data_IF_054388360930
#
_entry.id   IF_054388360930
#
_cell.length_a   1.000
_cell.length_b   1.000
_cell.length_c   1.000
_cell.angle_alpha   90.00
_cell.angle_beta   90.00
_cell.angle_gamma   90.00
#
_symmetry.space_group_name_H-M   'P 1'
#
loop_
_entity.id
_entity.type
_entity.pdbx_description
1 polymer ?
#
# COMPACT_ATOMS: atom_id res chain seq x y z
N UNK A 1 -1.21 3.65 -19.92
CA UNK A 1 -0.65 4.18 -18.82
C UNK A 1 0.68 3.04 -18.95
N UNK A 2 1.82 3.19 -19.05
CA UNK A 2 3.28 2.92 -18.83
C UNK A 2 2.93 3.00 -16.84
N UNK A 3 3.09 2.28 -16.10
CA UNK A 3 3.16 2.19 -14.96
C UNK A 3 5.08 2.78 -14.52
N UNK A 4 4.59 3.83 -14.16
CA UNK A 4 6.30 3.99 -13.91
C UNK A 4 6.58 3.30 -12.75
N UNK A 5 7.60 2.61 -12.71
CA UNK A 5 8.15 1.44 -12.06
C UNK A 5 8.92 2.40 -11.01
N UNK A 6 8.16 2.91 -9.66
CA UNK A 6 8.82 3.69 -8.89
C UNK A 6 9.43 2.42 -7.68
N UNK A 7 10.51 2.88 -7.35
CA UNK A 7 11.44 1.89 -6.75
C UNK A 7 11.52 2.61 -5.33
N UNK A 8 11.52 1.81 -4.15
CA UNK A 8 12.09 2.43 -3.08
C UNK A 8 13.69 1.82 -3.24
N UNK A 9 15.25 2.93 -2.63
CA UNK A 9 16.09 2.08 -2.43
C UNK A 9 16.56 2.11 -1.49
N UNK A 10 16.96 1.09 -0.52
CA UNK A 10 17.93 1.04 0.82
C UNK A 10 18.87 1.13 0.52
N UNK A 11 20.01 1.85 0.98
CA UNK A 11 21.51 1.38 0.77
C UNK A 11 21.69 1.23 3.09
N UNK A 12 22.66 0.32 2.37
CA UNK A 12 23.59 -0.02 3.90
C UNK A 12 24.87 0.13 3.65
N UNK A 13 25.98 0.38 4.69
CA UNK A 13 27.40 -0.10 3.95
C UNK A 13 27.72 -0.76 3.18
N UNK A 14 27.02 -2.13 3.08
CA UNK A 14 27.52 -3.04 2.31
C UNK A 14 26.29 -4.05 1.21
N UNK A 15 25.53 -3.21 1.55
CA UNK A 15 23.89 -3.57 0.58
C UNK A 15 23.32 -2.36 0.25
N UNK A 16 22.45 -3.01 -1.19
CA UNK A 16 21.81 -2.22 -1.67
C UNK A 16 20.69 -2.92 -1.65
N UNK A 17 19.18 -2.57 -1.31
CA UNK A 17 18.17 -3.12 -1.19
C UNK A 17 16.92 -2.10 -2.19
N UNK A 18 16.48 -2.70 -3.20
CA UNK A 18 16.37 -1.92 -4.51
C UNK A 18 14.74 -3.02 -4.66
N UNK A 19 13.53 -1.88 -4.12
CA UNK A 19 12.44 -2.55 -4.18
C UNK A 19 11.24 -1.57 -5.25
N UNK A 20 10.55 -2.53 -5.86
CA UNK A 20 9.44 -2.06 -6.85
C UNK A 20 8.50 -1.98 -5.75
N UNK A 21 7.87 -0.80 -5.68
CA UNK A 21 6.49 -0.53 -4.80
C UNK A 21 5.27 -1.35 -5.03
N UNK A 22 5.39 -1.48 -6.19
CA UNK A 22 4.26 -2.45 -6.89
C UNK A 22 3.81 -3.75 -6.11
N UNK A 23 5.50 -4.05 -6.21
CA UNK A 23 5.49 -5.79 -5.82
C UNK A 23 5.58 -5.92 -4.23
N UNK A 24 5.62 -4.45 -3.79
CA UNK A 24 5.32 -4.43 -2.16
C UNK A 24 4.05 -5.34 -1.52
N UNK A 25 3.83 -5.88 -0.55
CA UNK A 25 2.60 -6.58 -0.30
C UNK A 25 2.33 -5.50 1.15
N UNK A 26 2.99 -5.77 2.45
CA UNK A 26 3.35 -4.98 3.10
C UNK A 26 4.54 -4.74 4.04
N UNK A 27 5.00 -3.95 4.83
CA UNK A 27 6.07 -3.63 5.99
C UNK A 27 5.23 -3.85 7.01
N UNK A 28 6.33 -4.44 8.02
CA UNK A 28 5.60 -4.68 9.59
C UNK A 28 6.82 -4.57 10.53
N UNK A 29 6.34 -3.60 11.14
CA UNK A 29 7.05 -3.47 12.57
C UNK A 29 7.60 -4.40 13.73
N UNK A 30 9.16 -4.48 13.64
CA UNK A 30 9.45 -5.71 14.71
C UNK A 30 10.68 -4.92 15.26
N UNK A 31 10.13 -4.04 16.37
CA UNK A 31 11.28 -3.66 17.27
C UNK A 31 11.66 -2.49 16.41
N UNK A 32 13.32 -2.29 16.36
CA UNK A 32 13.75 -1.25 15.63
C UNK A 32 14.14 -2.17 13.99
N UNK A 33 13.78 -3.13 13.81
CA UNK A 33 13.78 -3.40 12.60
C UNK A 33 12.57 -3.55 11.82
N UNK A 34 12.42 -3.19 10.10
CA UNK A 34 11.07 -3.52 9.30
C UNK A 34 11.04 -4.99 8.65
N UNK A 35 10.47 -5.77 8.73
CA UNK A 35 9.81 -6.97 7.32
C UNK A 35 9.11 -6.52 6.43
N UNK A 36 9.98 -6.62 5.56
CA UNK A 36 8.94 -6.38 4.12
C UNK A 36 8.88 -7.86 3.42
N UNK A 37 7.44 -8.05 3.37
CA UNK A 37 6.69 -8.92 2.55
C UNK A 37 6.37 -8.58 1.23
N UNK A 38 7.31 -9.79 -0.11
CA UNK A 38 6.65 -8.73 -1.58
C UNK A 38 5.61 -10.00 -2.07
N UNK A 39 4.93 -9.32 -2.61
CA UNK A 39 3.39 -10.35 -3.72
C UNK A 39 4.15 -11.55 -4.67
N UNK A 40 5.53 -11.80 -4.16
CA UNK A 40 5.92 -12.62 -4.25
C UNK A 40 6.64 -14.29 -3.51
N UNK A 41 5.63 -13.54 -2.15
CA UNK A 41 5.99 -14.41 -0.92
C UNK A 41 7.80 -14.27 -0.61
N UNK A 42 8.38 -13.65 -1.49
CA UNK A 42 9.94 -13.04 -0.28
C UNK A 42 9.69 -12.50 0.76
N UNK A 43 10.25 -12.53 1.85
CA UNK A 43 10.58 -11.86 3.06
C UNK A 43 11.86 -11.25 3.19
N UNK A 44 12.63 -10.01 3.36
CA UNK A 44 13.54 -9.43 3.75
C UNK A 44 13.20 -8.60 5.63
N UNK A 45 14.45 -8.96 5.96
CA UNK A 45 14.46 -8.06 7.42
C UNK A 45 15.40 -6.74 7.27
N UNK A 46 14.71 -5.37 7.42
CA UNK A 46 15.44 -4.26 7.54
C UNK A 46 15.63 -3.59 8.18
N UNK A 47 17.38 -3.25 8.89
CA UNK A 47 17.50 -2.94 10.12
C UNK A 47 17.73 -1.61 9.62
N UNK A 48 16.00 -0.88 9.85
CA UNK A 48 15.42 0.28 10.31
C UNK A 48 14.24 0.09 10.57
N UNK A 49 13.68 1.35 11.66
CA UNK A 49 12.63 1.12 12.17
C UNK A 49 11.47 1.65 10.66
N UNK A 50 9.98 1.37 11.16
CA UNK A 50 9.07 1.16 10.26
C UNK A 50 9.08 3.22 9.98
N UNK A 51 9.00 3.62 10.62
CA UNK A 51 9.24 5.46 10.11
C UNK A 51 10.02 6.01 9.32
N UNK A 52 11.37 5.48 9.70
CA UNK A 52 12.19 6.12 8.79
C UNK A 52 12.01 4.91 7.50
N UNK A 53 11.37 3.69 7.28
CA UNK A 53 10.75 3.32 6.01
C UNK A 53 9.97 4.34 5.58
N UNK A 54 8.74 4.79 6.10
CA UNK A 54 7.86 5.77 5.44
C UNK A 54 8.19 6.69 5.19
N UNK A 55 9.06 7.58 6.23
CA UNK A 55 9.72 8.68 5.64
C UNK A 55 10.80 8.72 4.23
N UNK A 56 11.02 7.31 4.01
CA UNK A 56 11.81 7.12 2.77
C UNK A 56 10.60 7.06 2.01
N UNK A 57 9.92 6.35 1.70
CA UNK A 57 9.00 5.91 0.82
C UNK A 57 8.29 7.32 0.25
N UNK A 58 8.17 8.12 0.96
CA UNK A 58 7.75 9.99 0.95
C UNK A 58 8.84 10.75 0.16
N UNK A 59 9.99 10.95 0.08
CA UNK A 59 11.05 11.02 -0.25
C UNK A 59 11.68 10.72 -1.39
N UNK A 60 11.40 9.54 -1.58
CA UNK A 60 12.26 8.82 -2.67
C UNK A 60 10.76 8.53 -3.82
N UNK A 61 9.31 8.24 -3.56
CA UNK A 61 8.56 7.76 -4.46
C UNK A 61 7.57 8.95 -4.25
N UNK A 62 7.55 9.81 -4.99
CA UNK A 62 6.34 10.83 -5.35
C UNK A 62 5.14 10.23 -5.63
N UNK A 63 3.91 10.39 -4.94
CA UNK A 63 2.86 9.42 -4.83
C UNK A 63 2.66 8.37 -4.12
N UNK A 64 3.28 7.97 -3.61
CA UNK A 64 3.83 6.94 -2.52
C UNK A 64 2.36 6.32 -1.56
N UNK A 65 2.19 7.16 -1.16
CA UNK A 65 0.52 7.03 -0.62
C UNK A 65 -0.55 7.01 -0.53
N UNK A 66 -0.81 7.17 -2.38
CA UNK A 66 -1.50 6.69 -3.23
C UNK A 66 -1.66 4.93 -3.67
N UNK A 67 -0.64 4.26 -3.25
CA UNK A 67 -0.53 2.50 -3.09
C UNK A 67 0.08 2.27 -1.70
N UNK A 68 0.41 2.69 -0.77
CA UNK A 68 0.99 2.41 0.35
C UNK A 68 0.38 3.21 1.36
N UNK A 69 0.11 2.90 2.14
CA UNK A 69 -0.89 3.35 3.12
C UNK A 69 -0.43 2.96 4.66
N UNK A 70 0.30 3.95 5.78
CA UNK A 70 0.34 3.42 7.45
C UNK A 70 -0.88 2.96 7.87
N UNK A 71 -1.15 2.13 8.18
CA UNK A 71 -1.93 1.31 9.26
C UNK A 71 -1.78 1.04 10.64
N UNK A 72 -2.12 1.71 11.29
CA UNK A 72 -1.98 1.50 13.10
C UNK A 72 -0.65 1.79 13.16
N UNK A 73 0.15 1.21 14.30
CA UNK A 73 2.00 1.44 14.44
C UNK A 73 2.31 0.48 13.63
N UNK A 74 2.06 -0.82 13.28
CA UNK A 74 2.91 -1.82 13.08
C UNK A 74 3.22 -2.09 11.32
N UNK A 75 1.68 -1.41 10.79
CA UNK A 75 2.00 -1.59 9.28
C UNK A 75 2.40 -0.66 8.38
N UNK A 76 2.70 -0.48 7.34
CA UNK A 76 1.97 -0.16 6.07
C UNK A 76 2.21 -0.75 5.08
N UNK A 77 0.71 -0.66 4.79
CA UNK A 77 0.20 -2.39 3.47
C UNK A 77 0.19 -1.28 2.24
N UNK A 78 0.28 -2.16 0.83
CA UNK A 78 -0.32 -1.94 -0.61
C UNK A 78 -1.91 -1.42 -0.49
N UNK A 79 -2.50 -1.28 -0.92
CA UNK A 79 -4.16 -0.94 -1.31
C UNK A 79 -4.26 -1.69 -1.85
N UNK A 80 -3.26 -1.85 -3.33
CA UNK A 80 -3.80 -2.92 -4.31
C UNK A 80 -3.84 -4.21 -4.61
N UNK A 81 -3.47 -4.77 -3.32
CA UNK A 81 -3.50 -5.91 -2.64
C UNK A 81 -4.72 -6.85 -1.79
N UNK A 82 -5.48 -5.41 -1.20
CA UNK A 82 -6.67 -5.64 -0.61
C UNK A 82 -7.90 -6.66 -0.85
N UNK A 83 -7.86 -7.68 -0.71
CA UNK A 83 -8.91 -8.41 -0.91
C UNK A 83 -10.40 -8.11 -0.03
N UNK A 84 -9.93 -7.98 0.85
CA UNK A 84 -11.34 -8.38 2.28
C UNK A 84 -10.72 -7.59 3.54
N UNK A 85 -11.19 -6.58 4.21
CA UNK A 85 -10.97 -5.98 5.52
C UNK A 85 -12.83 -6.11 6.15
N UNK A 86 -12.13 -7.01 7.37
CA UNK A 86 -13.40 -7.33 8.60
C UNK A 86 -12.96 -6.66 9.75
N UNK A 87 -13.74 -5.84 10.11
CA UNK A 87 -13.46 -4.51 11.29
C UNK A 87 -14.05 -5.82 12.78
N UNK A 88 -14.66 -6.95 12.36
CA UNK A 88 -15.56 -7.38 13.58
C UNK A 88 -14.53 -8.43 13.78
N UNK A 89 -13.83 -9.05 12.91
CA UNK A 89 -12.93 -10.27 12.81
C UNK A 89 -11.53 -9.83 13.33
N UNK A 90 -11.18 -8.32 13.26
CA UNK A 90 -9.86 -7.75 13.55
C UNK A 90 -9.10 -8.27 12.25
N UNK A 91 -9.41 -8.35 11.09
CA UNK A 91 -8.87 -9.30 9.96
C UNK A 91 -8.81 -8.85 8.85
N UNK A 92 -7.77 -7.94 8.35
CA UNK A 92 -7.43 -7.94 6.88
C UNK A 92 -6.58 -9.08 6.01
N UNK A 93 -7.75 -9.45 4.87
CA UNK A 93 -7.03 -10.51 3.94
C UNK A 93 -6.43 -9.61 2.62
N UNK A 94 -5.16 -10.03 2.02
CA UNK A 94 -4.86 -9.42 1.12
C UNK A 94 -4.31 -10.47 -0.07
N UNK A 95 -4.16 -10.57 -1.05
CA UNK A 95 -4.09 -11.55 -2.11
C UNK A 95 -2.50 -11.17 -2.85
N UNK A 96 -1.71 -12.12 -2.88
CA UNK A 96 -0.44 -12.18 -4.06
C UNK A 96 -0.72 -12.15 -5.45
N UNK A 97 0.28 -11.87 -6.04
CA UNK A 97 -0.08 -12.10 -7.53
C UNK A 97 0.17 -13.44 -8.11
N UNK A 98 0.38 -14.62 -7.37
CA UNK A 98 0.32 -16.23 -7.90
C UNK A 98 -1.08 -16.45 -6.78
N UNK A 99 -2.13 -15.68 -6.50
CA UNK A 99 -3.63 -15.73 -6.30
C UNK A 99 -3.24 -16.32 -4.42
N UNK A 100 -2.23 -16.51 -3.75
CA UNK A 100 -2.25 -17.03 -2.43
C UNK A 100 -2.56 -15.65 -1.27
N UNK A 101 -3.28 -16.03 -0.80
CA UNK A 101 -3.46 -14.97 0.68
C UNK A 101 -3.01 -14.98 1.48
N UNK A 102 -3.08 -13.66 2.04
CA UNK A 102 -2.05 -13.22 3.51
C UNK A 102 -3.10 -12.49 4.14
N UNK A 103 -3.03 -13.53 5.64
CA UNK A 103 -4.01 -12.83 6.49
C UNK A 103 -3.29 -11.99 7.84
N UNK A 104 -3.80 -10.64 7.67
CA UNK A 104 -3.03 -9.90 9.27
C UNK A 104 -4.25 -9.30 10.19
N UNK A 105 -3.71 -9.78 11.21
CA UNK A 105 -4.52 -9.22 12.55
C UNK A 105 -4.29 -7.92 12.95
N UNK A 106 -5.31 -7.27 12.54
CA UNK A 106 -5.06 -5.79 13.03
C UNK A 106 -6.30 -5.15 14.04
N UNK A 107 -5.85 -4.18 15.00
CA UNK A 107 -6.81 -3.37 15.64
C UNK A 107 -7.88 -3.04 14.92
N UNK A 108 -9.09 -2.56 15.83
CA UNK A 108 -10.62 -2.20 15.01
C UNK A 108 -10.10 -0.87 14.48
N UNK A 109 -9.91 0.27 15.54
CA UNK A 109 -9.66 1.07 15.08
C UNK A 109 -8.68 1.54 13.45
N UNK A 110 -7.30 1.05 13.48
CA UNK A 110 -6.85 1.08 12.36
C UNK A 110 -7.31 0.54 11.20
N UNK A 111 -8.35 -0.72 11.07
CA UNK A 111 -8.96 -1.08 9.87
C UNK A 111 -10.24 -0.78 9.96
N UNK A 112 -10.86 0.28 10.66
CA UNK A 112 -12.14 0.99 10.25
C UNK A 112 -11.69 2.48 9.79
N UNK A 113 -10.36 2.76 9.75
CA UNK A 113 -9.77 3.99 9.12
C UNK A 113 -9.54 3.86 7.75
N UNK A 114 -8.97 2.45 7.53
CA UNK A 114 -8.18 2.14 6.36
C UNK A 114 -9.55 1.41 5.28
N UNK A 115 -10.58 0.93 5.87
CA UNK A 115 -11.82 0.42 5.14
C UNK A 115 -12.50 2.32 4.93
N UNK A 116 -12.50 2.98 5.45
CA UNK A 116 -13.73 4.34 5.10
C UNK A 116 -12.58 5.11 3.97
N UNK A 117 -11.13 5.09 4.32
CA UNK A 117 -9.91 5.51 3.03
C UNK A 117 -10.59 5.01 1.65
N UNK A 118 -10.37 3.62 1.59
CA UNK A 118 -11.00 3.27 -0.10
C UNK A 118 -12.52 3.44 -0.60
N UNK A 119 -13.23 3.66 0.61
CA UNK A 119 -14.38 3.84 0.31
C UNK A 119 -14.88 4.70 0.01
N UNK A 120 -13.98 5.79 0.70
CA UNK A 120 -13.88 7.42 -0.13
C UNK A 120 -12.92 7.77 -1.48
N UNK A 121 -12.31 6.94 -1.38
CA UNK A 121 -11.98 7.04 -2.74
C UNK A 121 -12.31 6.23 -3.90
N UNK A 122 -13.16 5.29 -3.75
CA UNK A 122 -14.24 4.83 -4.58
C UNK A 122 -15.10 6.10 -5.25
N UNK A 123 -15.26 6.43 -3.71
CA UNK A 123 -16.93 7.88 -4.37
C UNK A 123 -16.33 8.60 -5.33
N UNK A 124 -14.63 9.18 -4.79
CA UNK A 124 -14.17 10.36 -5.91
C UNK A 124 -13.87 9.72 -7.25
N UNK A 125 -13.55 8.44 -7.27
CA UNK A 125 -13.01 7.62 -8.85
C UNK A 125 -14.57 7.74 -9.90
N UNK A 126 -15.69 7.81 -8.95
CA UNK A 126 -16.90 7.28 -9.34
C UNK A 126 -17.71 8.60 -9.95
N UNK A 127 -16.98 9.89 -9.03
CA UNK A 127 -17.74 11.04 -9.32
C UNK A 127 -17.12 11.72 -10.42
N UNK A 128 -15.19 11.82 -10.46
CA UNK A 128 -14.90 12.22 -11.30
C UNK A 128 -14.88 11.20 -13.19
N UNK A 129 -15.44 10.05 -12.95
CA UNK A 129 -16.10 9.28 -14.17
C UNK A 129 -17.16 10.18 -14.88
N UNK A 130 -18.00 10.39 -13.96
CA UNK A 130 -19.33 10.88 -14.33
C UNK A 130 -19.20 12.54 -14.79
N UNK A 131 -18.03 13.30 -14.24
CA UNK A 131 -17.78 14.80 -14.95
C UNK A 131 -17.01 14.60 -16.07
N UNK A 132 -16.37 13.50 -16.47
CA UNK A 132 -15.35 13.66 -17.72
C UNK A 132 -16.74 13.30 -18.57
N UNK A 133 -17.41 12.09 -18.83
CA UNK A 133 -18.66 11.67 -19.30
C UNK A 133 -19.19 12.56 -20.08
N UNK A 134 -19.78 13.54 -18.57
CA UNK A 134 -20.69 14.63 -19.49
C UNK A 134 -20.13 15.73 -19.90
N UNK A 135 -18.63 16.38 -19.90
CA UNK A 135 -18.23 17.18 -20.72
C UNK A 135 -17.79 16.78 -22.06
N UNK A 136 -17.44 15.21 -22.53
CA UNK A 136 -17.51 14.84 -23.64
C UNK A 136 -18.45 14.90 -24.34
N UNK A 137 -19.87 15.10 -23.84
CA UNK A 137 -21.21 14.78 -24.63
C UNK A 137 -21.80 16.50 -25.05
N UNK A 138 -20.91 17.68 -24.45
CA UNK A 138 -21.26 18.95 -24.67
C UNK A 138 -20.27 19.35 -25.97
N UNK A 139 -18.98 18.61 -26.21
CA UNK A 139 -18.20 18.71 -27.09
C UNK A 139 -18.55 18.34 -28.60
N UNK A 140 -19.58 18.10 -29.00
CA UNK A 140 -20.17 17.38 -30.12
C UNK A 140 -21.14 18.43 -31.05
N UNK A 141 -21.43 19.30 -30.26
CA UNK A 141 -22.52 20.42 -30.86
C UNK A 141 -22.30 21.06 -31.32
#
# INVERSE_FOLDING_TARGET
MKAMEHYLVIRTRDELLRVNIGKILYFEADKAYTKLLLSGGLQFTISLNIGKIEAMLERQVTGSTAILSRVGKSYIINKNHILQISVPKQRLLMMTGDGRLRELTLSKVPLKVLKKSLEKRMETEVKNKKENEAQDREGEG
#
